data_IF_406766008317
#
_entry.id   IF_406766008317
#
_cell.length_a   1.000
_cell.length_b   1.000
_cell.length_c   1.000
_cell.angle_alpha   90.00
_cell.angle_beta   90.00
_cell.angle_gamma   90.00
#
_symmetry.space_group_name_H-M   'P 1'
#
loop_
_entity.id
_entity.type
_entity.pdbx_description
1 polymer ?
2 water ?
#
# COMPACT_ATOMS: atom_id res chain seq x y z
N UNK A 2 2.20 -17.08 7.05
CA UNK A 2 2.04 -18.32 7.78
C UNK A 2 2.94 -18.43 8.99
N UNK A 3 3.17 -19.66 9.46
CA UNK A 3 4.03 -19.92 10.61
C UNK A 3 4.37 -21.41 10.66
N UNK A 4 5.38 -21.75 11.45
CA UNK A 4 5.77 -23.15 11.63
C UNK A 4 5.48 -23.65 13.04
N UNK A 10 4.60 -26.19 8.46
CA UNK A 10 4.16 -24.87 8.01
C UNK A 10 2.64 -24.81 7.83
N UNK A 11 2.02 -23.78 8.38
CA UNK A 11 0.59 -23.54 8.25
C UNK A 11 0.39 -22.18 7.59
N UNK A 12 -0.44 -22.13 6.55
CA UNK A 12 -0.72 -20.89 5.83
C UNK A 12 -2.09 -20.35 6.23
N UNK A 13 -2.23 -19.03 6.10
CA UNK A 13 -3.47 -18.33 6.46
C UNK A 13 -4.44 -18.21 5.29
N UNK A 61 -0.96 -12.21 -5.44
CA UNK A 61 0.29 -11.85 -6.12
C UNK A 61 0.79 -10.47 -5.72
N UNK A 62 2.03 -10.38 -5.24
CA UNK A 62 2.60 -9.13 -4.75
C UNK A 62 1.83 -8.59 -3.56
N UNK A 63 1.33 -9.49 -2.72
CA UNK A 63 0.56 -9.12 -1.54
C UNK A 63 1.09 -9.90 -0.34
N UNK A 64 0.91 -9.32 0.84
CA UNK A 64 1.25 -9.96 2.10
C UNK A 64 0.01 -10.11 2.95
N UNK A 65 0.00 -11.13 3.79
CA UNK A 65 -1.12 -11.36 4.70
C UNK A 65 -0.87 -10.58 5.98
N UNK A 66 -1.87 -9.81 6.41
CA UNK A 66 -1.75 -8.95 7.58
C UNK A 66 -2.86 -9.35 8.56
N UNK A 67 -2.55 -9.71 9.80
CA UNK A 67 -3.62 -10.00 10.77
C UNK A 67 -4.44 -8.75 11.04
N UNK A 68 -5.75 -8.93 11.21
CA UNK A 68 -6.64 -7.78 11.28
C UNK A 68 -6.36 -6.89 12.50
N UNK A 69 -5.83 -7.47 13.58
CA UNK A 69 -5.59 -6.61 14.73
C UNK A 69 -4.45 -5.62 14.48
N UNK A 70 -3.71 -5.78 13.40
CA UNK A 70 -2.63 -4.86 13.07
C UNK A 70 -3.03 -3.87 12.00
N UNK A 71 -4.32 -3.77 11.67
CA UNK A 71 -4.80 -2.88 10.64
C UNK A 71 -5.44 -1.67 11.29
N UNK A 72 -5.06 -0.48 10.84
CA UNK A 72 -5.59 0.77 11.35
C UNK A 72 -6.06 1.66 10.21
N UNK A 73 -6.91 2.62 10.54
CA UNK A 73 -7.34 3.60 9.55
C UNK A 73 -6.11 4.20 8.86
N UNK A 74 -6.20 4.34 7.54
CA UNK A 74 -5.12 4.90 6.76
C UNK A 74 -4.19 3.86 6.14
N UNK A 75 -4.23 2.62 6.62
CA UNK A 75 -3.37 1.59 6.04
C UNK A 75 -3.82 1.27 4.62
N UNK A 76 -2.90 0.79 3.81
CA UNK A 76 -3.24 0.34 2.46
C UNK A 76 -3.56 -1.16 2.50
N UNK A 77 -4.70 -1.53 1.91
CA UNK A 77 -5.11 -2.93 1.82
C UNK A 77 -5.61 -3.22 0.42
N UNK A 78 -5.65 -4.50 0.07
CA UNK A 78 -6.31 -4.92 -1.16
C UNK A 78 -7.77 -5.15 -0.82
N UNK A 79 -8.66 -4.36 -1.41
CA UNK A 79 -10.10 -4.49 -1.24
C UNK A 79 -10.70 -4.75 -2.61
N UNK A 80 -11.39 -5.89 -2.76
CA UNK A 80 -11.94 -6.30 -4.04
C UNK A 80 -10.86 -6.29 -5.12
N UNK A 81 -9.65 -6.69 -4.73
CA UNK A 81 -8.56 -6.80 -5.68
C UNK A 81 -7.88 -5.49 -6.01
N UNK A 82 -8.24 -4.41 -5.33
CA UNK A 82 -7.72 -3.08 -5.66
C UNK A 82 -6.96 -2.50 -4.47
N UNK A 83 -5.84 -1.80 -4.72
CA UNK A 83 -5.12 -1.16 -3.61
C UNK A 83 -5.89 0.07 -3.12
N UNK A 84 -6.24 0.08 -1.84
CA UNK A 84 -7.10 1.11 -1.25
C UNK A 84 -6.51 1.61 0.06
N UNK A 85 -6.82 2.86 0.39
CA UNK A 85 -6.55 3.39 1.72
C UNK A 85 -7.79 3.22 2.59
N UNK A 86 -7.62 2.59 3.76
CA UNK A 86 -8.76 2.25 4.61
C UNK A 86 -9.30 3.51 5.27
N UNK A 87 -10.61 3.74 5.14
CA UNK A 87 -11.24 4.90 5.77
C UNK A 87 -12.26 4.53 6.84
N UNK A 88 -12.67 3.27 6.93
CA UNK A 88 -13.60 2.85 7.97
C UNK A 88 -13.40 1.37 8.24
N UNK A 89 -13.41 1.02 9.53
CA UNK A 89 -13.33 -0.36 9.98
C UNK A 89 -14.55 -0.61 10.85
N UNK A 90 -15.32 -1.65 10.53
CA UNK A 90 -16.53 -1.97 11.26
C UNK A 90 -16.58 -3.48 11.46
N UNK A 91 -17.61 -3.95 12.16
CA UNK A 91 -17.82 -5.37 12.37
C UNK A 91 -19.17 -5.76 11.80
N UNK A 92 -19.20 -6.86 11.04
CA UNK A 92 -20.45 -7.37 10.50
C UNK A 92 -21.34 -7.96 11.59
N UNK A 93 -22.61 -7.56 11.63
CA UNK A 93 -23.54 -8.15 12.59
C UNK A 93 -23.81 -9.61 12.24
N UNK A 94 -23.78 -9.95 10.95
CA UNK A 94 -24.06 -11.30 10.52
C UNK A 94 -22.94 -12.26 10.90
N UNK A 95 -21.71 -11.91 10.54
CA UNK A 95 -20.59 -12.81 10.71
C UNK A 95 -19.69 -12.49 11.89
N UNK A 96 -19.79 -11.29 12.47
CA UNK A 96 -18.85 -10.87 13.48
C UNK A 96 -17.47 -10.50 12.97
N UNK A 97 -17.23 -10.57 11.67
CA UNK A 97 -15.92 -10.28 11.12
C UNK A 97 -15.75 -8.79 10.86
N UNK A 98 -14.48 -8.37 10.80
CA UNK A 98 -14.15 -7.00 10.42
C UNK A 98 -14.54 -6.75 8.98
N UNK A 99 -15.03 -5.55 8.71
CA UNK A 99 -15.38 -5.06 7.37
C UNK A 99 -14.61 -3.79 7.10
N UNK A 100 -14.01 -3.69 5.92
CA UNK A 100 -13.12 -2.57 5.59
C UNK A 100 -13.71 -1.78 4.42
N UNK A 101 -13.81 -0.47 4.59
CA UNK A 101 -14.19 0.46 3.52
C UNK A 101 -12.96 1.28 3.17
N UNK A 102 -12.64 1.36 1.88
CA UNK A 102 -11.42 2.03 1.46
C UNK A 102 -11.61 2.78 0.17
N UNK A 103 -10.66 3.68 -0.10
CA UNK A 103 -10.64 4.49 -1.31
C UNK A 103 -9.51 3.99 -2.20
N UNK A 104 -9.86 3.62 -3.44
CA UNK A 104 -8.90 3.15 -4.44
C UNK A 104 -7.81 4.20 -4.69
N UNK A 105 -6.54 3.79 -4.58
CA UNK A 105 -5.45 4.76 -4.72
C UNK A 105 -5.36 5.33 -6.12
N UNK A 106 -5.83 4.57 -7.12
CA UNK A 106 -5.75 4.96 -8.52
C UNK A 106 -7.03 5.63 -9.01
N UNK A 107 -8.19 5.00 -8.81
CA UNK A 107 -9.46 5.47 -9.36
C UNK A 107 -10.26 6.34 -8.40
N UNK A 108 -9.94 6.32 -7.11
CA UNK A 108 -10.62 7.06 -6.05
C UNK A 108 -12.04 6.55 -5.80
N UNK A 109 -12.40 5.38 -6.32
CA UNK A 109 -13.70 4.79 -6.03
C UNK A 109 -13.67 4.07 -4.69
N UNK A 110 -14.85 3.92 -4.07
CA UNK A 110 -14.93 3.21 -2.81
C UNK A 110 -15.09 1.71 -3.03
N UNK A 111 -14.47 0.92 -2.16
CA UNK A 111 -14.58 -0.54 -2.19
C UNK A 111 -14.73 -1.05 -0.76
N UNK A 112 -15.44 -2.16 -0.60
CA UNK A 112 -15.58 -2.78 0.72
C UNK A 112 -15.25 -4.26 0.60
N UNK A 113 -14.64 -4.80 1.65
CA UNK A 113 -14.37 -6.23 1.73
C UNK A 113 -14.29 -6.66 3.19
N UNK A 114 -14.76 -7.88 3.49
CA UNK A 114 -14.68 -8.43 4.84
C UNK A 114 -13.42 -9.26 5.02
N UNK A 115 -13.04 -9.47 6.27
CA UNK A 115 -11.85 -10.26 6.56
C UNK A 115 -12.04 -11.71 6.11
N UNK A 116 -10.92 -12.40 5.94
CA UNK A 116 -10.91 -13.84 5.73
C UNK A 116 -10.53 -14.54 7.03
N UNK A 117 -11.35 -15.49 7.44
CA UNK A 117 -11.12 -16.26 8.67
C UNK A 117 -10.41 -17.56 8.28
N UNK A 118 -9.21 -17.77 8.80
CA UNK A 118 -8.48 -19.00 8.58
C UNK A 118 -8.32 -19.75 9.90
N UNK A 119 -8.29 -21.08 9.80
CA UNK A 119 -8.19 -21.99 10.94
C UNK A 119 -7.12 -23.01 10.59
N UNK A 120 -5.85 -22.61 10.52
CA UNK A 120 -4.81 -23.52 10.02
C UNK A 120 -4.46 -24.65 10.97
N UNK A 121 -4.74 -24.51 12.26
CA UNK A 121 -4.38 -25.53 13.22
C UNK A 121 -5.40 -25.51 14.35
N UNK A 122 -5.53 -26.58 15.12
CA UNK A 122 -6.50 -26.58 16.22
C UNK A 122 -6.30 -25.39 17.15
N UNK A 123 -7.39 -24.66 17.37
CA UNK A 123 -7.47 -23.51 18.26
C UNK A 123 -6.71 -22.29 17.75
N UNK A 124 -6.24 -22.32 16.51
CA UNK A 124 -5.68 -21.13 15.90
C UNK A 124 -6.69 -20.60 14.90
N UNK A 125 -7.27 -19.44 15.21
CA UNK A 125 -8.30 -18.83 14.38
C UNK A 125 -7.93 -17.37 14.18
N UNK A 126 -7.66 -17.00 12.94
CA UNK A 126 -7.06 -15.69 12.63
C UNK A 126 -7.85 -15.03 11.53
N UNK A 127 -8.18 -13.76 11.72
CA UNK A 127 -8.80 -12.91 10.70
C UNK A 127 -7.68 -12.12 10.01
N UNK A 128 -7.66 -12.14 8.68
CA UNK A 128 -6.57 -11.50 7.94
C UNK A 128 -7.13 -10.73 6.75
N UNK A 129 -6.34 -9.77 6.29
CA UNK A 129 -6.54 -9.13 5.00
C UNK A 129 -5.22 -9.16 4.25
N UNK A 130 -5.28 -8.83 2.96
CA UNK A 130 -4.09 -8.70 2.12
C UNK A 130 -3.70 -7.23 2.00
N UNK A 131 -2.40 -6.98 2.13
CA UNK A 131 -1.83 -5.67 1.86
C UNK A 131 -0.87 -5.74 0.70
N UNK A 132 -0.65 -4.62 0.02
CA UNK A 132 0.27 -4.60 -1.12
C UNK A 132 1.73 -4.64 -0.68
N UNK A 133 2.57 -5.20 -1.56
CA UNK A 133 4.03 -5.14 -1.39
C UNK A 133 4.52 -3.89 -2.12
N UNK A 134 5.29 -3.05 -1.44
CA UNK A 134 5.83 -1.84 -2.03
C UNK A 134 7.24 -2.06 -2.54
N UNK A 135 7.56 -1.35 -3.61
CA UNK A 135 8.92 -1.21 -4.10
C UNK A 135 9.46 0.15 -3.67
N UNK A 136 10.77 0.23 -3.45
CA UNK A 136 11.43 1.48 -3.07
C UNK A 136 12.33 1.93 -4.21
N UNK A 137 12.11 3.13 -4.72
CA UNK A 137 12.93 3.67 -5.80
C UNK A 137 13.65 4.95 -5.35
N UNK A 138 14.82 5.19 -5.95
CA UNK A 138 15.48 6.48 -5.79
C UNK A 138 14.82 7.53 -6.68
N UNK A 139 14.89 8.79 -6.27
CA UNK A 139 14.33 9.90 -7.03
C UNK A 139 15.48 10.66 -7.69
N UNK A 140 15.44 10.74 -9.02
CA UNK A 140 16.50 11.37 -9.79
C UNK A 140 16.15 12.79 -10.22
N UNK A 141 14.86 13.09 -10.39
CA UNK A 141 14.40 14.41 -10.82
C UNK A 141 12.91 14.51 -10.53
N UNK A 142 12.42 15.74 -10.43
CA UNK A 142 11.02 16.03 -10.20
C UNK A 142 10.61 17.04 -11.26
N UNK A 143 9.60 16.70 -12.06
CA UNK A 143 9.15 17.59 -13.14
C UNK A 143 7.63 17.47 -13.24
N UNK A 144 6.93 18.56 -12.88
CA UNK A 144 5.51 18.70 -13.11
C UNK A 144 4.63 17.55 -12.70
N UNK A 145 4.55 17.30 -11.38
CA UNK A 145 3.67 16.28 -10.86
C UNK A 145 4.15 14.86 -10.99
N UNK A 146 5.26 14.61 -11.71
CA UNK A 146 5.80 13.27 -11.82
C UNK A 146 7.31 13.30 -11.54
N UNK A 147 7.89 12.14 -11.34
CA UNK A 147 9.30 12.05 -10.99
C UNK A 147 10.02 11.11 -11.95
N UNK A 148 11.33 11.32 -12.08
CA UNK A 148 12.21 10.34 -12.68
C UNK A 148 12.76 9.51 -11.53
N UNK A 149 12.52 8.20 -11.56
CA UNK A 149 12.93 7.32 -10.49
C UNK A 149 13.89 6.27 -11.02
N UNK A 150 14.63 5.64 -10.10
CA UNK A 150 15.44 4.52 -10.58
C UNK A 150 15.37 3.39 -9.56
N UNK A 151 15.25 2.18 -10.09
CA UNK A 151 15.11 0.99 -9.27
C UNK A 151 16.46 0.62 -8.64
N UNK A 152 16.42 -0.39 -7.77
CA UNK A 152 17.63 -0.92 -7.15
C UNK A 152 18.67 -1.40 -8.16
N UNK A 153 18.25 -1.81 -9.35
CA UNK A 153 19.16 -2.35 -10.35
C UNK A 153 19.55 -1.34 -11.42
N UNK A 154 19.12 -0.09 -11.31
CA UNK A 154 19.51 0.94 -12.25
C UNK A 154 18.48 1.24 -13.32
N UNK A 155 17.34 0.57 -13.29
CA UNK A 155 16.28 0.77 -14.28
C UNK A 155 15.64 2.14 -14.07
N UNK A 156 15.64 2.97 -15.10
CA UNK A 156 15.11 4.33 -15.02
C UNK A 156 13.64 4.34 -15.40
N UNK A 157 12.81 4.95 -14.56
CA UNK A 157 11.40 5.17 -14.84
C UNK A 157 11.21 6.66 -15.09
N UNK A 158 10.95 7.03 -16.35
CA UNK A 158 11.08 8.44 -16.72
C UNK A 158 9.93 9.30 -16.22
N UNK A 159 8.73 8.73 -16.06
CA UNK A 159 7.58 9.56 -15.74
C UNK A 159 6.66 8.82 -14.78
N UNK A 160 7.05 8.80 -13.52
CA UNK A 160 6.31 8.11 -12.47
C UNK A 160 5.39 9.10 -11.77
N UNK A 161 4.07 8.94 -11.84
CA UNK A 161 3.19 9.90 -11.16
C UNK A 161 3.25 9.75 -9.66
N UNK A 162 2.95 10.84 -8.97
CA UNK A 162 2.94 10.89 -7.51
C UNK A 162 1.49 11.08 -7.06
N UNK A 163 1.04 10.26 -6.10
CA UNK A 163 -0.34 10.33 -5.67
C UNK A 163 -0.61 11.69 -5.03
N UNK A 164 -1.81 12.22 -5.28
CA UNK A 164 -2.23 13.48 -4.67
C UNK A 164 -2.92 13.12 -3.36
N UNK A 165 -2.09 12.93 -2.33
CA UNK A 165 -2.58 12.42 -1.05
C UNK A 165 -1.59 12.81 0.03
N UNK A 166 -2.11 13.34 1.14
CA UNK A 166 -1.32 13.63 2.34
C UNK A 166 -0.11 14.50 2.04
N UNK A 167 -0.27 15.46 1.12
CA UNK A 167 0.76 16.46 0.82
C UNK A 167 2.07 15.82 0.34
N UNK A 168 1.96 14.69 -0.36
CA UNK A 168 3.16 13.95 -0.72
C UNK A 168 4.07 14.72 -1.65
N UNK A 169 3.51 15.36 -2.69
CA UNK A 169 4.37 16.09 -3.64
C UNK A 169 5.18 17.16 -2.93
N UNK A 170 4.55 17.88 -1.99
CA UNK A 170 5.27 18.93 -1.27
C UNK A 170 6.33 18.34 -0.34
N UNK A 171 5.97 17.27 0.38
CA UNK A 171 6.95 16.66 1.28
C UNK A 171 8.11 16.06 0.50
N UNK A 172 7.82 15.46 -0.65
CA UNK A 172 8.87 14.91 -1.50
C UNK A 172 9.80 16.00 -2.02
N UNK A 173 9.23 17.12 -2.47
CA UNK A 173 10.04 18.19 -3.03
C UNK A 173 10.99 18.81 -1.99
N UNK A 174 10.50 19.07 -0.78
CA UNK A 174 11.39 19.62 0.24
C UNK A 174 12.48 18.64 0.62
N UNK A 175 12.15 17.34 0.68
CA UNK A 175 13.18 16.34 0.98
C UNK A 175 14.15 16.20 -0.19
N UNK A 176 13.65 16.28 -1.42
CA UNK A 176 14.49 16.19 -2.60
C UNK A 176 15.40 17.42 -2.71
N UNK A 177 14.89 18.60 -2.38
CA UNK A 177 15.66 19.82 -2.54
C UNK A 177 16.83 19.88 -1.57
N UNK A 178 16.60 19.49 -0.32
CA UNK A 178 17.66 19.57 0.69
C UNK A 178 18.44 18.26 0.77
N UNK A 179 17.98 17.24 0.04
C UNK A 179 18.80 14.46 -0.76
N UNK A 180 18.72 14.82 -2.05
CA UNK A 180 18.22 13.91 -3.07
C UNK A 180 18.63 12.47 -2.81
N UNK A 181 19.90 12.26 -2.44
CA UNK A 181 20.41 10.91 -2.30
C UNK A 181 19.69 10.08 -1.26
N UNK A 182 19.16 10.73 -0.22
CA UNK A 182 18.53 10.01 0.87
C UNK A 182 17.03 9.85 0.70
N UNK A 183 16.44 10.35 -0.38
CA UNK A 183 15.00 10.27 -0.58
C UNK A 183 14.67 8.99 -1.34
N UNK A 184 13.59 8.32 -0.93
CA UNK A 184 13.05 7.19 -1.66
C UNK A 184 11.54 7.35 -1.78
N UNK A 185 10.97 6.82 -2.85
CA UNK A 185 9.51 6.73 -2.97
C UNK A 185 9.10 5.28 -2.82
N UNK A 186 7.94 5.07 -2.19
CA UNK A 186 7.29 3.77 -2.14
C UNK A 186 6.30 3.68 -3.30
N UNK A 187 6.38 2.60 -4.06
CA UNK A 187 5.69 2.52 -5.35
C UNK A 187 4.81 1.28 -5.39
N UNK A 188 3.56 1.46 -5.82
CA UNK A 188 2.60 0.41 -6.12
C UNK A 188 2.39 0.33 -7.63
N UNK A 189 1.91 -0.83 -8.07
CA UNK A 189 1.69 -1.09 -9.49
C UNK A 189 0.25 -1.57 -9.72
N UNK A 190 -0.42 -0.99 -10.71
CA UNK A 190 -1.79 -1.37 -11.10
C UNK A 190 -1.77 -1.84 -12.55
N UNK A 191 -1.61 -3.14 -12.76
CA UNK A 191 -1.61 -3.74 -14.10
C UNK A 191 -0.66 -3.00 -15.04
N UNK A 192 0.58 -2.81 -14.58
CA UNK A 192 1.59 -2.12 -15.34
C UNK A 192 1.74 -0.65 -14.98
N UNK A 193 0.71 -0.04 -14.43
CA UNK A 193 0.76 1.38 -14.06
C UNK A 193 1.40 1.52 -12.68
N UNK A 194 2.50 2.26 -12.59
CA UNK A 194 3.12 2.49 -11.30
C UNK A 194 2.70 3.85 -10.72
N UNK A 195 2.72 3.94 -9.39
CA UNK A 195 2.26 5.13 -8.68
C UNK A 195 3.10 5.30 -7.43
N UNK A 196 3.68 6.48 -7.23
CA UNK A 196 4.39 6.76 -5.97
C UNK A 196 3.35 7.13 -4.92
N UNK A 197 3.29 6.35 -3.84
CA UNK A 197 2.20 6.50 -2.86
C UNK A 197 2.70 6.95 -1.50
N UNK A 198 4.01 7.00 -1.28
CA UNK A 198 4.58 7.49 -0.03
C UNK A 198 6.06 7.75 -0.26
N UNK A 199 6.73 8.24 0.76
CA UNK A 199 8.14 8.55 0.66
C UNK A 199 8.85 8.11 1.93
N UNK A 200 10.18 8.04 1.84
CA UNK A 200 11.01 7.66 2.96
C UNK A 200 12.34 8.38 2.81
N UNK A 201 12.85 8.93 3.92
CA UNK A 201 14.21 9.45 3.98
C UNK A 201 15.04 8.43 4.76
N UNK A 202 16.03 7.85 4.10
CA UNK A 202 16.87 6.84 4.74
C UNK A 202 17.87 7.53 5.66
N UNK A 203 18.05 6.97 6.86
CA UNK A 203 18.93 7.56 7.86
C UNK A 203 19.99 6.56 8.36
#
# INVERSE_FOLDING_TARGET
>A
MGYYDEDGHYHSFRQGIHKLADKIAHPHHHHHDHVDVDIKEDIRVTETRPRPVQSGGSYVPNTVTIPCHHIRLGDFLMLQGRPCQVIRISTSNATGQYRYLGVDLFTKQLHEESSFVSNPAPSVIVQTMLGPVFKQYRVLDMQGGHIVAMTETGDVKQSLPVIDQSNLWSRLSTAFESGRGSVRVLVLNDSGRELAVDMKVIHGSRL
#
